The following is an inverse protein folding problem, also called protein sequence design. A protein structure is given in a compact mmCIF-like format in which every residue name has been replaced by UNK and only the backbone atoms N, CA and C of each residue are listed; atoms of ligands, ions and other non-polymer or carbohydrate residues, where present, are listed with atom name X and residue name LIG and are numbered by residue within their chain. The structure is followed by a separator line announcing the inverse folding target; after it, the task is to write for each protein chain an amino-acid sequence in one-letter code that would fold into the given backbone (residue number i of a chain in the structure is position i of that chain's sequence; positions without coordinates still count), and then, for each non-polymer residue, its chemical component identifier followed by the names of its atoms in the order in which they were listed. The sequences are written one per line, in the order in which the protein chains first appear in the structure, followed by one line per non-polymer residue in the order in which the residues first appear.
data_IF_416844814960
#
_entry.id   IF_416844814960
#
_cell.length_a   1.000
_cell.length_b   1.000
_cell.length_c   1.000
_cell.angle_alpha   90.00
_cell.angle_beta   90.00
_cell.angle_gamma   90.00
#
_symmetry.space_group_name_H-M   'P 1'
#
loop_
_entity.id
_entity.type
_entity.pdbx_description
1 polymer ?
#
# COMPACT_ATOMS: atom_id res chain seq x y z
N UNK A 1 23.85 23.65 40.01
CA UNK A 1 24.53 22.48 39.72
C UNK A 1 24.85 22.21 38.17
N UNK A 2 25.62 22.59 37.44
CA UNK A 2 25.74 22.57 36.26
C UNK A 2 25.86 20.75 36.07
N UNK A 3 25.31 19.75 34.73
CA UNK A 3 25.19 18.84 34.40
C UNK A 3 26.38 18.26 33.69
N UNK A 4 26.54 16.92 35.24
CA UNK A 4 27.85 16.72 34.95
C UNK A 4 27.84 15.70 33.31
N UNK A 5 29.21 15.80 32.68
CA UNK A 5 29.56 14.96 31.84
C UNK A 5 28.60 14.17 31.38
N UNK A 6 28.81 13.20 32.23
CA UNK A 6 27.80 11.52 31.90
C UNK A 6 26.17 12.03 31.44
N UNK A 7 25.64 12.66 32.26
CA UNK A 7 24.33 13.07 32.37
C UNK A 7 23.84 13.97 30.76
N UNK A 8 25.03 14.88 30.41
CA UNK A 8 24.85 15.18 28.90
C UNK A 8 24.87 13.81 27.83
N UNK A 9 25.75 13.28 28.11
CA UNK A 9 25.91 12.15 27.44
C UNK A 9 24.52 11.03 27.06
N UNK A 10 24.25 10.32 28.37
CA UNK A 10 22.85 9.74 28.53
C UNK A 10 21.92 10.84 27.93
N UNK A 11 21.45 12.30 28.34
CA UNK A 11 20.40 12.63 27.40
C UNK A 11 20.84 12.46 25.51
N UNK A 12 21.96 12.87 25.39
CA UNK A 12 22.18 12.38 24.03
C UNK A 12 21.98 11.58 23.43
N UNK A 13 22.10 10.39 23.87
CA UNK A 13 21.40 8.78 23.76
C UNK A 13 20.35 8.92 23.99
N UNK A 14 19.61 9.17 24.58
CA UNK A 14 18.31 9.12 24.98
C UNK A 14 17.27 9.97 23.63
N UNK A 15 18.18 11.29 23.80
CA UNK A 15 17.53 11.52 22.05
C UNK A 15 17.91 11.26 21.01
N UNK A 16 18.74 10.29 20.84
CA UNK A 16 19.70 9.65 19.40
C UNK A 16 18.46 8.29 19.52
N UNK A 17 18.15 7.62 20.18
CA UNK A 17 17.48 6.62 20.61
C UNK A 17 15.66 7.12 19.85
N UNK A 18 15.46 8.06 20.45
CA UNK A 18 13.76 8.59 19.87
C UNK A 18 14.12 9.12 18.93
N UNK A 19 14.91 9.67 18.00
CA UNK A 19 15.03 10.09 16.83
C UNK A 19 14.98 8.83 15.64
N UNK A 20 15.69 7.67 16.15
CA UNK A 20 15.70 6.55 15.49
C UNK A 20 14.42 5.87 15.64
N UNK A 21 13.75 5.80 16.37
CA UNK A 21 12.28 5.01 16.59
C UNK A 21 11.40 5.89 15.96
N UNK A 22 11.45 7.32 15.68
CA UNK A 22 10.86 7.88 14.53
C UNK A 22 11.22 7.79 13.56
N UNK A 23 12.28 7.63 12.87
CA UNK A 23 12.87 7.48 11.99
C UNK A 23 12.34 5.80 11.30
N UNK A 24 12.21 5.21 12.21
CA UNK A 24 11.59 3.56 12.08
C UNK A 24 10.14 3.71 11.42
N UNK A 25 9.53 4.45 12.94
CA UNK A 25 7.68 4.01 12.52
C UNK A 25 7.41 5.15 11.24
N UNK A 26 8.54 6.39 10.34
CA UNK A 26 7.93 6.93 9.22
C UNK A 26 8.14 6.00 8.30
N UNK A 27 9.55 5.03 8.31
CA UNK A 27 9.95 4.38 7.29
C UNK A 27 8.77 3.15 7.04
N UNK A 28 8.43 2.44 8.06
CA UNK A 28 7.51 1.76 8.71
C UNK A 28 5.98 2.40 8.02
N UNK A 29 5.61 3.43 8.15
CA UNK A 29 4.35 3.54 7.97
C UNK A 29 4.71 3.91 6.35
N UNK A 30 5.66 4.70 5.56
CA UNK A 30 5.72 4.33 4.48
C UNK A 30 5.59 3.16 3.62
N UNK A 31 6.06 1.94 4.13
CA UNK A 31 6.09 0.90 3.34
C UNK A 31 4.82 0.12 3.55
N UNK A 32 3.63 0.32 4.54
CA UNK A 32 3.17 -0.04 4.62
C UNK A 32 1.83 0.64 3.78
N UNK A 33 1.48 2.06 3.67
CA UNK A 33 0.71 2.93 2.74
C UNK A 33 1.38 2.28 1.19
N UNK A 34 2.62 2.50 0.72
CA UNK A 34 2.76 2.00 -0.55
C UNK A 34 2.43 0.66 -0.86
N UNK A 35 2.60 -0.20 0.13
CA UNK A 35 2.40 -2.00 0.01
C UNK A 35 0.95 -1.98 -0.51
N UNK A 36 0.25 -0.66 0.57
CA UNK A 36 -1.85 -1.41 0.75
C UNK A 36 -2.17 -0.76 -0.53
N UNK A 37 -1.28 0.35 -1.09
CA UNK A 37 -1.45 1.22 -2.46
C UNK A 37 -1.29 0.12 -3.42
N UNK A 38 -0.36 -0.86 -3.77
CA UNK A 38 0.24 -1.92 -4.44
C UNK A 38 -0.99 -2.92 -4.54
N UNK A 39 -1.27 -3.69 -3.52
CA UNK A 39 -2.49 -4.78 -3.24
C UNK A 39 -3.67 -4.32 -3.94
N UNK A 40 -3.82 -2.94 -3.71
CA UNK A 40 -5.37 -2.29 -3.92
C UNK A 40 -5.12 -2.69 -5.45
N UNK A 41 -4.08 -2.04 -6.65
CA UNK A 41 -3.70 -1.92 -7.72
C UNK A 41 -3.90 -3.27 -8.40
N UNK A 42 -3.37 -4.69 -7.75
CA UNK A 42 -3.11 -5.56 -7.83
C UNK A 42 -4.44 -6.35 -7.96
N UNK A 43 -5.30 -6.29 -7.26
CA UNK A 43 -6.71 -6.42 -7.24
C UNK A 43 -7.69 -6.33 -8.21
N UNK A 44 -7.49 -4.88 -8.85
CA UNK A 44 -7.66 -3.85 -10.28
C UNK A 44 -7.48 -4.54 -11.36
N UNK A 45 -5.72 -4.53 -11.62
CA UNK A 45 -5.41 -4.35 -12.64
C UNK A 45 -4.22 -5.96 -12.57
N UNK A 46 -4.41 -6.85 -13.89
CA UNK A 46 -3.89 -8.00 -13.92
C UNK A 46 -2.75 -8.24 -14.26
N UNK A 47 -2.23 -7.15 -14.57
CA UNK A 47 -0.88 -6.72 -15.43
C UNK A 47 0.28 -6.49 -14.01
N UNK A 48 -0.39 -5.91 -13.25
CA UNK A 48 0.09 -5.42 -11.90
C UNK A 48 0.23 -6.69 -10.92
N UNK A 49 -0.57 -7.52 -11.00
CA UNK A 49 -1.22 -8.70 -9.96
C UNK A 49 -0.08 -9.71 -10.59
N UNK A 50 0.14 -9.91 -11.93
CA UNK A 50 0.58 -11.26 -12.27
C UNK A 50 2.43 -10.67 -12.25
N UNK A 51 2.86 -9.42 -12.43
CA UNK A 51 3.90 -8.79 -11.76
C UNK A 51 4.39 -8.99 -10.05
N UNK A 52 3.45 -8.88 -9.43
CA UNK A 52 3.61 -8.68 -8.12
C UNK A 52 3.82 -10.10 -7.53
N UNK A 53 3.06 -11.39 -8.36
CA UNK A 53 3.21 -12.61 -7.78
C UNK A 53 4.60 -12.67 -8.05
N UNK A 54 5.23 -12.76 -9.69
CA UNK A 54 6.40 -13.17 -9.86
C UNK A 54 7.09 -12.99 -9.21
N UNK A 55 7.46 -11.05 -8.47
CA UNK A 55 8.29 -10.62 -7.70
C UNK A 55 8.47 -11.47 -6.19
N UNK A 56 7.16 -11.59 -5.72
CA UNK A 56 7.02 -12.32 -4.56
C UNK A 56 7.88 -13.67 -4.79
N UNK A 57 7.76 -14.68 -5.54
CA UNK A 57 7.96 -15.84 -5.90
C UNK A 57 9.60 -15.66 -5.51
N UNK A 58 10.38 -14.58 -6.39
CA UNK A 58 11.50 -14.51 -6.41
C UNK A 58 12.41 -13.63 -5.22
N UNK A 59 11.67 -12.79 -4.62
CA UNK A 59 12.55 -12.49 -3.36
C UNK A 59 11.98 -12.81 -2.12
N UNK A 60 10.83 -13.30 -1.72
CA UNK A 60 10.29 -13.42 -0.62
C UNK A 60 11.01 -14.95 -0.35
N UNK A 61 12.45 -15.55 -0.12
CA UNK A 61 12.87 -16.80 0.06
C UNK A 61 12.70 -17.31 1.54
N UNK A 62 12.66 -16.41 2.40
CA UNK A 62 12.53 -17.04 4.15
C UNK A 62 10.98 -17.89 3.92
N UNK A 63 11.04 -19.29 4.51
CA UNK A 63 9.60 -19.94 4.85
C UNK A 63 8.68 -18.77 5.87
N UNK A 64 9.39 -18.51 6.93
CA UNK A 64 8.75 -17.59 7.67
C UNK A 64 7.55 -16.82 7.07
N UNK A 65 8.23 -15.55 6.28
CA UNK A 65 8.27 -15.15 5.38
C UNK A 65 6.96 -15.67 4.15
N UNK A 66 7.16 -16.48 3.80
CA UNK A 66 6.25 -17.52 2.93
C UNK A 66 5.39 -17.57 3.20
N UNK A 67 5.51 -18.28 4.41
CA UNK A 67 3.82 -19.15 5.04
C UNK A 67 3.02 -17.48 5.20
N UNK A 68 3.63 -16.44 5.83
CA UNK A 68 2.79 -15.39 6.84
C UNK A 68 2.03 -15.03 5.55
N UNK A 69 2.76 -15.18 3.95
CA UNK A 69 2.27 -14.32 3.03
C UNK A 69 1.35 -15.02 2.35
N UNK A 70 1.22 -16.06 2.34
CA UNK A 70 0.54 -17.24 1.69
C UNK A 70 -1.14 -16.82 1.21
N UNK A 71 -1.73 -16.32 2.25
CA UNK A 71 -3.18 -15.71 2.27
C UNK A 71 -3.62 -15.27 1.63
N UNK A 72 -2.61 -13.86 1.49
CA UNK A 72 -2.68 -13.21 0.67
C UNK A 72 -2.30 -13.05 -1.15
N UNK A 73 -1.29 -13.40 -1.25
CA UNK A 73 -0.75 -14.17 -2.67
C UNK A 73 -1.56 -15.14 -3.13
N UNK A 74 -2.68 -15.87 -2.39
CA UNK A 74 -3.34 -16.81 -2.42
C UNK A 74 -4.86 -16.12 -3.17
N UNK A 75 -4.85 -15.37 -2.49
CA UNK A 75 -6.26 -14.62 -2.22
C UNK A 75 -6.52 -13.81 -4.15
N UNK A 76 -4.99 -13.16 -4.34
CA UNK A 76 -4.60 -12.63 -5.79
C UNK A 76 -4.90 -14.26 -6.77
N UNK A 77 -4.09 -14.99 -6.46
CA UNK A 77 -4.34 -15.46 -7.74
C UNK A 77 -5.46 -16.24 -7.86
N UNK A 78 -6.29 -16.45 -7.21
CA UNK A 78 -7.88 -16.47 -7.08
C UNK A 78 -8.67 -15.45 -7.61
N UNK A 79 -7.88 -13.97 -7.81
CA UNK A 79 -9.06 -13.06 -7.79
C UNK A 79 -9.34 -12.88 -9.32
N UNK A 80 -10.17 -12.80 -10.01
CA UNK A 80 -10.77 -12.93 -11.58
C UNK A 80 -10.71 -11.88 -11.80
N UNK A 81 -10.06 -11.99 -13.64
CA UNK A 81 -9.87 -10.41 -14.36
C UNK A 81 -10.94 -8.97 -14.05
N UNK A 82 -10.70 -8.42 -13.75
CA UNK A 82 -11.35 -7.02 -13.97
C UNK A 82 -11.84 -6.82 -14.87
N UNK A 83 -13.45 -6.82 -15.40
CA UNK A 83 -14.21 -6.72 -16.73
C UNK A 83 -14.40 -5.34 -16.64
N UNK A 84 -13.13 -5.07 -17.87
CA UNK A 84 -13.00 -3.54 -18.22
C UNK A 84 -14.31 -2.80 -18.78
N UNK A 85 -15.31 -3.92 -19.14
CA UNK A 85 -16.46 -3.12 -19.11
C UNK A 85 -17.22 -2.80 -18.08
N UNK A 86 -16.56 -3.00 -17.16
CA UNK A 86 -18.01 -2.07 -15.84
C UNK A 86 -17.81 -0.85 -15.49
N UNK A 87 -16.21 -0.46 -15.66
CA UNK A 87 -15.61 0.93 -15.66
C UNK A 87 -16.12 2.22 -16.64
N UNK A 88 -16.19 1.40 -18.18
CA UNK A 88 -16.75 2.05 -19.37
C UNK A 88 -18.53 2.41 -18.96
N UNK A 89 -19.40 1.26 -18.70
CA UNK A 89 -20.51 1.53 -18.58
C UNK A 89 -21.29 2.67 -17.45
N UNK A 90 -20.32 2.75 -16.26
CA UNK A 90 -20.31 3.76 -15.31
C UNK A 90 -20.20 4.87 -15.81
N UNK A 91 -19.17 4.99 -16.54
CA UNK A 91 -18.69 6.40 -17.25
C UNK A 91 -19.94 6.91 -18.19
N UNK A 92 -20.24 5.90 -18.77
CA UNK A 92 -21.27 6.41 -19.80
C UNK A 92 -22.28 6.46 -19.58
N UNK A 93 -22.98 6.04 -18.60
CA UNK A 93 -24.37 6.45 -17.74
C UNK A 93 -24.50 7.66 -16.89
N UNK A 94 -23.23 7.58 -16.38
CA UNK A 94 -22.95 8.99 -15.63
C UNK A 94 -22.63 9.97 -16.21
N UNK A 95 -22.32 10.21 -17.91
CA UNK A 95 -22.61 11.16 -18.29
C UNK A 95 -23.81 11.35 -19.57
N UNK A 96 -24.30 10.38 -19.70
CA UNK A 96 -25.95 10.78 -20.05
C UNK A 96 -27.06 10.54 -18.98
N UNK A 97 -26.96 10.63 -17.79
CA UNK A 97 -27.66 11.00 -16.50
C UNK A 97 -27.02 12.78 -17.01
N UNK A 98 -26.21 13.03 -16.63
CA UNK A 98 -25.54 14.63 -16.27
C UNK A 98 -26.36 15.33 -17.53
N UNK A 99 -26.12 14.73 -18.98
CA UNK A 99 -26.67 15.33 -19.95
C UNK A 99 -27.60 15.73 -20.22
N UNK A 100 -28.61 14.38 -19.47
CA UNK A 100 -30.14 14.09 -19.83
C UNK A 100 -30.58 15.60 -18.36
N UNK A 101 -30.07 15.56 -17.30
CA UNK A 101 -30.32 16.51 -15.93
C UNK A 101 -30.18 17.88 -17.03
N UNK A 102 -29.57 18.31 -17.71
CA UNK A 102 -29.09 19.92 -18.28
C UNK A 102 -30.05 19.87 -19.54
N UNK A 103 -30.36 18.88 -19.98
CA UNK A 103 -31.21 19.21 -21.21
C UNK A 103 -32.90 19.89 -20.73
N UNK A 104 -33.08 19.16 -19.12
CA UNK A 104 -34.45 19.48 -18.51
C UNK A 104 -34.37 20.85 -17.43
N UNK A 105 -33.29 21.64 -18.02
CA UNK A 105 -33.11 23.11 -17.04
C UNK A 105 -33.04 24.07 -18.18
N UNK A 106 -33.47 24.08 -19.10
CA UNK A 106 -33.47 25.14 -20.24
C UNK A 106 -35.12 24.74 -20.73
#
# INVERSE_FOLDING_TARGET
MAQTLKQKIAEAEDKLARLREQSRRTENGQKIILGGMLIHAARKDAKIRAWLLAEAEKYITREVDKKRLAPLLDTLRMTPEPNQESEKETVSEALTNILSDNAMRD
#
